data_IF_826337208723
#
_entry.id   IF_826337208723
#
_cell.length_a   1.000
_cell.length_b   1.000
_cell.length_c   1.000
_cell.angle_alpha   90.00
_cell.angle_beta   90.00
_cell.angle_gamma   90.00
#
_symmetry.space_group_name_H-M   'P 1'
#
loop_
_entity.id
_entity.type
_entity.pdbx_description
1 polymer ?
2 polymer ?
3 polymer ?
4 non-polymer ?
5 non-polymer ?
6 non-polymer ?
7 water ?
#
loop_
_entity_poly.entity_id
_entity_poly.type
_entity_poly.pdbx_seq_one_letter_code
_entity_poly.pdbx_strand_id
1 'polydeoxyribonucleotide' '(DG)(DG)(DG)(DG)(DT)(DG)(DT)(DG)(DG)(DT)(DA)(DG)(DC)' ?
2 'polydeoxyribonucleotide' '(DA)(DT)(DC)(DG)(DC)(DT)(DA)(DC)(DC)(DA)(DC)(DA)(DC)(DC)(DC)(DC)' ?
#
# COMPACT_ATOMS: atom_id res chain seq x y z
N UNK C 3 -25.23 4.52 12.29
CA UNK C 3 -25.42 3.50 11.20
C UNK C 3 -25.82 4.22 9.93
N UNK C 4 -25.02 4.07 8.86
CA UNK C 4 -25.20 4.76 7.59
C UNK C 4 -25.22 3.73 6.48
N UNK C 5 -26.31 3.70 5.70
CA UNK C 5 -26.47 2.72 4.63
C UNK C 5 -25.92 3.26 3.32
N UNK C 6 -25.72 2.38 2.35
CA UNK C 6 -25.13 2.85 1.10
C UNK C 6 -26.05 3.76 0.30
N UNK C 7 -27.35 3.81 0.60
CA UNK C 7 -28.24 4.77 -0.04
C UNK C 7 -28.38 6.07 0.73
N UNK C 8 -27.69 6.21 1.87
CA UNK C 8 -27.66 7.46 2.62
C UNK C 8 -26.63 8.40 2.01
N UNK C 9 -26.95 9.68 1.89
CA UNK C 9 -25.97 10.65 1.38
C UNK C 9 -24.62 10.62 2.08
N UNK C 10 -24.57 10.28 3.38
CA UNK C 10 -23.33 10.35 4.14
C UNK C 10 -22.45 9.11 4.03
N UNK C 11 -22.87 8.12 3.23
CA UNK C 11 -22.19 6.82 3.23
C UNK C 11 -20.72 6.95 2.86
N UNK C 12 -20.43 7.62 1.75
CA UNK C 12 -19.05 7.69 1.29
C UNK C 12 -18.16 8.29 2.36
N UNK C 13 -18.60 9.39 2.97
CA UNK C 13 -17.85 10.03 4.05
C UNK C 13 -17.61 9.06 5.19
N UNK C 14 -18.66 8.37 5.63
CA UNK C 14 -18.55 7.52 6.80
C UNK C 14 -17.66 6.32 6.52
N UNK C 15 -17.84 5.69 5.36
CA UNK C 15 -17.03 4.54 4.98
C UNK C 15 -15.55 4.91 4.92
N UNK C 16 -15.24 6.02 4.24
CA UNK C 16 -13.86 6.44 4.11
C UNK C 16 -13.27 6.86 5.45
N UNK C 17 -14.10 7.44 6.34
CA UNK C 17 -13.61 7.78 7.68
C UNK C 17 -13.18 6.55 8.46
N UNK C 18 -13.84 5.41 8.24
CA UNK C 18 -13.55 4.18 8.98
C UNK C 18 -12.57 3.23 8.29
N UNK C 19 -12.36 3.38 6.98
CA UNK C 19 -11.60 2.41 6.19
C UNK C 19 -10.11 2.66 6.33
N UNK C 20 -9.39 1.70 6.89
CA UNK C 20 -7.95 1.92 7.00
C UNK C 20 -7.27 1.81 5.65
N UNK C 21 -7.85 1.04 4.72
CA UNK C 21 -7.24 0.95 3.39
C UNK C 21 -7.45 2.25 2.61
N UNK C 22 -8.61 2.89 2.78
CA UNK C 22 -8.76 4.25 2.23
C UNK C 22 -7.70 5.19 2.80
N UNK C 23 -7.49 5.13 4.12
CA UNK C 23 -6.51 6.00 4.75
C UNK C 23 -5.11 5.75 4.22
N UNK C 24 -4.73 4.47 4.07
CA UNK C 24 -3.39 4.17 3.56
C UNK C 24 -3.19 4.81 2.19
N UNK C 25 -4.17 4.66 1.30
CA UNK C 25 -4.03 5.20 -0.04
C UNK C 25 -4.06 6.73 -0.05
N UNK C 26 -4.94 7.32 0.76
CA UNK C 26 -5.02 8.78 0.80
C UNK C 26 -3.76 9.38 1.38
N UNK C 27 -3.25 8.77 2.46
CA UNK C 27 -1.98 9.22 3.04
C UNK C 27 -0.85 9.17 2.01
N UNK C 28 -0.75 8.06 1.27
CA UNK C 28 0.31 7.94 0.27
C UNK C 28 0.15 9.00 -0.82
N UNK C 29 -1.07 9.19 -1.32
CA UNK C 29 -1.27 10.22 -2.34
C UNK C 29 -0.85 11.59 -1.82
N UNK C 30 -1.20 11.91 -0.57
CA UNK C 30 -0.85 13.20 0.01
C UNK C 30 0.67 13.34 0.16
N UNK C 31 1.35 12.26 0.54
CA UNK C 31 2.81 12.30 0.68
C UNK C 31 3.50 12.53 -0.66
N UNK C 32 2.98 11.92 -1.73
CA UNK C 32 3.53 12.17 -3.06
C UNK C 32 3.35 13.64 -3.45
N UNK C 33 2.18 14.18 -3.19
CA UNK C 33 1.94 15.58 -3.53
C UNK C 33 2.86 16.50 -2.74
N UNK C 34 3.09 16.18 -1.47
CA UNK C 34 3.97 16.99 -0.65
C UNK C 34 5.41 16.94 -1.15
N UNK C 35 5.87 15.75 -1.55
CA UNK C 35 7.19 15.64 -2.17
C UNK C 35 7.32 16.60 -3.34
N UNK C 36 6.29 16.64 -4.19
CA UNK C 36 6.36 17.48 -5.38
C UNK C 36 6.38 18.96 -5.01
N UNK C 37 5.56 19.36 -4.04
CA UNK C 37 5.54 20.75 -3.61
C UNK C 37 6.83 21.12 -2.88
N UNK C 38 7.29 20.26 -1.97
CA UNK C 38 8.49 20.53 -1.19
C UNK C 38 9.71 20.76 -2.07
N UNK C 39 9.79 20.04 -3.20
CA UNK C 39 11.00 19.99 -4.01
C UNK C 39 10.83 20.70 -5.35
N UNK C 40 9.85 21.60 -5.48
CA UNK C 40 9.56 22.17 -6.79
C UNK C 40 10.72 23.01 -7.32
N UNK C 41 11.59 23.50 -6.44
CA UNK C 41 12.79 24.20 -6.87
C UNK C 41 14.06 23.57 -6.29
N UNK C 42 13.94 22.40 -5.69
CA UNK C 42 15.07 21.61 -5.25
C UNK C 42 15.30 20.50 -6.26
N UNK C 43 16.55 20.31 -6.68
CA UNK C 43 16.87 19.18 -7.52
C UNK C 43 17.32 18.03 -6.62
N UNK C 44 16.62 16.90 -6.79
CA UNK C 44 16.64 15.73 -5.87
C UNK C 44 16.88 14.36 -6.55
N UNK C 45 17.29 14.30 -7.80
CA UNK C 45 17.36 13.02 -8.49
C UNK C 45 18.72 12.34 -8.29
N UNK C 46 18.78 11.09 -8.74
CA UNK C 46 20.02 10.32 -8.86
C UNK C 46 20.40 10.23 -10.34
N UNK C 47 21.69 10.35 -10.64
CA UNK C 47 22.19 10.27 -12.01
C UNK C 47 23.08 9.04 -12.16
N UNK C 48 23.41 8.73 -13.43
CA UNK C 48 24.29 7.60 -13.71
C UNK C 48 25.65 7.75 -13.02
N UNK C 49 26.08 8.97 -12.70
CA UNK C 49 27.38 9.16 -12.08
C UNK C 49 27.38 8.85 -10.59
N UNK C 50 26.20 8.74 -9.97
CA UNK C 50 26.15 8.63 -8.52
C UNK C 50 26.31 7.18 -8.09
N UNK C 51 27.16 6.96 -7.09
CA UNK C 51 27.14 5.73 -6.30
C UNK C 51 26.34 6.00 -5.04
N UNK C 52 25.39 5.13 -4.73
CA UNK C 52 24.45 5.44 -3.65
C UNK C 52 24.23 4.24 -2.74
N UNK C 53 23.73 4.52 -1.54
CA UNK C 53 23.29 3.52 -0.59
C UNK C 53 21.83 3.78 -0.27
N UNK C 54 21.04 2.70 -0.10
CA UNK C 54 19.61 2.78 0.17
C UNK C 54 19.39 2.44 1.63
N UNK C 55 18.65 3.29 2.34
CA UNK C 55 18.13 2.97 3.68
C UNK C 55 16.61 2.87 3.54
N UNK C 56 16.09 1.67 3.70
CA UNK C 56 14.65 1.42 3.63
C UNK C 56 14.15 1.28 5.07
N UNK C 57 13.29 2.21 5.49
CA UNK C 57 12.94 2.39 6.89
C UNK C 57 11.44 2.18 7.04
N UNK C 58 11.04 1.41 8.05
CA UNK C 58 9.63 1.07 8.23
C UNK C 58 9.36 0.97 9.72
N UNK C 59 8.24 1.54 10.19
CA UNK C 59 7.82 1.34 11.58
C UNK C 59 7.56 -0.15 11.83
N UNK C 60 7.88 -0.60 13.04
CA UNK C 60 7.49 -1.95 13.45
C UNK C 60 6.07 -2.08 14.03
N UNK C 61 5.22 -2.89 13.38
CA UNK C 61 3.75 -3.04 13.56
C UNK C 61 3.09 -1.69 13.82
N UNK C 62 3.05 -0.89 12.77
CA UNK C 62 2.75 0.53 12.91
C UNK C 62 1.44 0.80 13.63
N UNK C 63 0.31 0.30 13.09
CA UNK C 63 -0.97 0.65 13.71
C UNK C 63 -1.03 0.18 15.16
N UNK C 64 -0.56 -1.04 15.42
CA UNK C 64 -0.66 -1.57 16.79
C UNK C 64 0.21 -0.76 17.74
N UNK C 65 1.39 -0.36 17.29
CA UNK C 65 2.28 0.45 18.14
C UNK C 65 1.61 1.77 18.51
N UNK C 66 1.13 2.50 17.51
CA UNK C 66 0.56 3.83 17.75
C UNK C 66 -0.75 3.73 18.49
N UNK C 67 -1.60 2.77 18.11
CA UNK C 67 -2.86 2.58 18.83
C UNK C 67 -2.59 2.22 20.30
N UNK C 68 -1.53 1.47 20.57
CA UNK C 68 -1.21 1.17 21.96
C UNK C 68 -0.73 2.42 22.69
N UNK C 69 0.18 3.17 22.08
CA UNK C 69 0.75 4.34 22.73
C UNK C 69 -0.31 5.38 23.03
N UNK C 70 -1.37 5.47 22.22
CA UNK C 70 -2.44 6.44 22.39
C UNK C 70 -3.73 5.79 22.92
N UNK C 71 -3.63 4.62 23.56
CA UNK C 71 -4.82 3.87 23.94
C UNK C 71 -5.61 4.59 25.04
N UNK C 72 -6.92 4.33 25.05
CA UNK C 72 -7.81 4.97 26.02
C UNK C 72 -7.58 4.38 27.41
N UNK C 73 -8.19 5.01 28.42
CA UNK C 73 -7.93 4.63 29.81
C UNK C 73 -8.43 3.22 30.12
N UNK C 74 -9.47 2.76 29.39
CA UNK C 74 -9.94 1.38 29.53
C UNK C 74 -8.83 0.38 29.30
N UNK C 75 -7.84 0.70 28.46
CA UNK C 75 -6.71 -0.17 28.17
C UNK C 75 -5.45 0.23 28.92
N UNK C 76 -5.55 1.04 29.98
CA UNK C 76 -4.34 1.59 30.60
C UNK C 76 -3.39 0.49 31.08
N UNK C 77 -3.91 -0.64 31.55
CA UNK C 77 -3.04 -1.67 32.11
C UNK C 77 -2.53 -2.65 31.06
N UNK C 78 -2.90 -2.46 29.80
CA UNK C 78 -2.35 -3.25 28.69
C UNK C 78 -0.83 -3.13 28.64
N UNK C 79 -0.16 -4.25 28.37
CA UNK C 79 1.30 -4.31 28.27
C UNK C 79 1.70 -4.73 26.86
N UNK C 80 2.34 -3.82 26.13
CA UNK C 80 2.65 -4.07 24.73
C UNK C 80 3.67 -5.18 24.56
N UNK C 81 4.55 -5.38 25.54
CA UNK C 81 5.57 -6.41 25.47
C UNK C 81 5.07 -7.77 25.96
N UNK C 82 3.92 -7.83 26.62
CA UNK C 82 3.46 -9.08 27.20
C UNK C 82 2.09 -9.55 26.70
N UNK C 83 1.22 -8.63 26.25
CA UNK C 83 -0.11 -9.09 25.84
C UNK C 83 -0.22 -9.11 24.32
N UNK C 84 -1.02 -10.04 23.76
CA UNK C 84 -1.26 -10.06 22.31
C UNK C 84 -2.26 -8.97 21.95
N UNK C 85 -1.88 -8.10 21.03
CA UNK C 85 -2.63 -6.89 20.73
C UNK C 85 -2.89 -6.85 19.22
N UNK C 86 -4.14 -6.57 18.85
CA UNK C 86 -4.53 -6.36 17.45
C UNK C 86 -5.28 -5.03 17.35
N UNK C 87 -5.30 -4.48 16.14
CA UNK C 87 -6.09 -3.30 15.82
C UNK C 87 -7.18 -3.72 14.84
N UNK C 88 -8.44 -3.45 15.18
CA UNK C 88 -9.55 -3.89 14.35
C UNK C 88 -10.81 -3.14 14.77
N UNK C 89 -11.84 -3.24 13.92
CA UNK C 89 -13.12 -2.60 14.20
C UNK C 89 -14.01 -3.46 15.09
N UNK C 90 -13.99 -4.77 14.85
CA UNK C 90 -15.06 -5.63 15.37
C UNK C 90 -14.62 -6.81 16.23
N UNK C 91 -15.47 -7.84 16.29
CA UNK C 91 -15.24 -9.01 17.13
C UNK C 91 -15.27 -10.34 16.40
N UNK C 92 -15.75 -10.38 15.17
CA UNK C 92 -15.86 -11.66 14.49
C UNK C 92 -15.11 -11.65 13.17
N UNK C 93 -15.80 -11.28 12.09
CA UNK C 93 -15.19 -11.30 10.76
C UNK C 93 -14.67 -9.93 10.38
N UNK C 94 -13.92 -9.38 11.33
CA UNK C 94 -13.27 -8.07 11.23
C UNK C 94 -11.77 -8.26 10.98
N UNK C 95 -11.24 -7.54 9.98
CA UNK C 95 -9.83 -7.67 9.64
C UNK C 95 -8.95 -7.23 10.79
N UNK C 96 -7.90 -8.01 11.05
CA UNK C 96 -6.81 -7.57 11.92
C UNK C 96 -5.88 -6.76 11.03
N UNK C 97 -5.96 -5.43 11.15
CA UNK C 97 -5.10 -4.59 10.33
C UNK C 97 -3.65 -4.67 10.77
N UNK C 98 -3.41 -4.84 12.06
CA UNK C 98 -2.05 -4.80 12.58
C UNK C 98 -2.05 -5.61 13.87
N UNK C 99 -0.98 -6.36 14.11
CA UNK C 99 -0.86 -7.04 15.38
C UNK C 99 0.58 -6.92 15.87
N UNK C 100 0.75 -7.01 17.18
CA UNK C 100 2.07 -6.85 17.75
C UNK C 100 2.79 -8.20 17.74
N UNK C 101 4.06 -8.18 18.15
CA UNK C 101 4.87 -9.39 18.02
C UNK C 101 4.50 -10.44 19.06
N UNK C 102 3.88 -10.06 20.17
CA UNK C 102 3.30 -11.05 21.08
C UNK C 102 2.21 -11.84 20.35
N UNK C 103 1.30 -11.12 19.69
CA UNK C 103 0.26 -11.79 18.92
C UNK C 103 0.86 -12.71 17.86
N UNK C 104 1.88 -12.23 17.15
CA UNK C 104 2.53 -13.04 16.12
C UNK C 104 3.16 -14.30 16.68
N UNK C 105 3.62 -14.26 17.93
CA UNK C 105 4.26 -15.43 18.52
C UNK C 105 3.27 -16.58 18.74
N UNK C 106 1.96 -16.30 18.75
CA UNK C 106 0.95 -17.35 18.81
C UNK C 106 0.45 -17.74 17.42
N UNK C 107 1.06 -17.21 16.37
CA UNK C 107 0.64 -17.52 15.01
C UNK C 107 -0.37 -16.55 14.42
N UNK C 108 -0.75 -15.50 15.14
CA UNK C 108 -1.67 -14.51 14.60
C UNK C 108 -0.96 -13.71 13.53
N UNK C 109 -1.66 -13.44 12.42
CA UNK C 109 -1.10 -12.70 11.30
C UNK C 109 -2.04 -11.58 10.88
N UNK C 110 -1.47 -10.51 10.35
CA UNK C 110 -2.29 -9.46 9.74
C UNK C 110 -3.19 -10.05 8.66
N UNK C 111 -4.37 -9.45 8.51
CA UNK C 111 -5.32 -9.91 7.52
C UNK C 111 -6.20 -11.05 7.98
N UNK C 112 -5.84 -11.71 9.09
CA UNK C 112 -6.75 -12.65 9.72
C UNK C 112 -7.99 -11.93 10.22
N UNK C 113 -9.09 -12.66 10.30
CA UNK C 113 -10.26 -12.17 11.01
C UNK C 113 -10.10 -12.42 12.50
N UNK C 114 -10.72 -11.57 13.31
CA UNK C 114 -10.61 -11.67 14.76
C UNK C 114 -10.99 -13.06 15.24
N UNK C 115 -12.03 -13.63 14.64
CA UNK C 115 -12.50 -14.99 15.02
C UNK C 115 -11.36 -15.99 14.87
N UNK C 116 -10.74 -15.96 13.71
CA UNK C 116 -9.61 -16.83 13.37
C UNK C 116 -8.55 -16.70 14.46
N UNK C 117 -8.08 -15.49 14.73
CA UNK C 117 -6.95 -15.27 15.61
C UNK C 117 -7.24 -15.66 17.05
N UNK C 118 -8.48 -15.47 17.50
CA UNK C 118 -8.81 -15.81 18.89
C UNK C 118 -8.61 -17.29 19.17
N UNK C 119 -8.80 -18.15 18.16
CA UNK C 119 -8.68 -19.59 18.35
C UNK C 119 -7.23 -20.04 18.54
N UNK C 120 -6.27 -19.25 18.06
CA UNK C 120 -4.86 -19.60 18.23
C UNK C 120 -4.34 -19.30 19.62
N UNK C 121 -5.10 -18.60 20.43
CA UNK C 121 -4.63 -18.25 21.76
C UNK C 121 -4.88 -19.41 22.73
N UNK C 122 -3.88 -19.82 23.50
CA UNK C 122 -4.13 -20.83 24.53
C UNK C 122 -5.11 -20.32 25.58
N UNK C 123 -5.71 -21.26 26.29
CA UNK C 123 -6.69 -20.90 27.31
C UNK C 123 -6.05 -20.00 28.36
N UNK C 124 -6.80 -19.00 28.84
CA UNK C 124 -6.32 -18.07 29.89
C UNK C 124 -5.74 -16.74 29.40
N UNK C 125 -5.47 -16.66 28.13
CA UNK C 125 -4.82 -15.54 27.46
C UNK C 125 -5.82 -14.87 26.53
N UNK C 126 -5.99 -13.62 26.83
CA UNK C 126 -7.03 -12.82 26.20
C UNK C 126 -6.44 -11.94 25.11
N UNK C 127 -7.12 -11.91 23.96
CA UNK C 127 -6.75 -10.99 22.88
C UNK C 127 -7.20 -9.59 23.24
N UNK C 128 -6.28 -8.63 23.15
CA UNK C 128 -6.59 -7.22 23.34
C UNK C 128 -6.87 -6.61 21.98
N UNK C 129 -8.09 -6.12 21.77
CA UNK C 129 -8.47 -5.47 20.51
C UNK C 129 -8.51 -3.96 20.74
N UNK C 130 -7.59 -3.24 20.07
CA UNK C 130 -7.55 -1.78 20.15
C UNK C 130 -8.26 -1.16 18.94
N UNK C 131 -8.91 -0.01 19.13
CA UNK C 131 -9.50 0.69 17.99
C UNK C 131 -8.44 1.41 17.17
N UNK C 132 -8.81 1.74 15.94
CA UNK C 132 -7.95 2.56 15.11
C UNK C 132 -7.86 3.97 15.70
N UNK C 133 -6.69 4.60 15.53
CA UNK C 133 -6.45 5.99 15.95
C UNK C 133 -5.88 6.73 14.73
N UNK C 134 -6.75 7.04 13.78
CA UNK C 134 -6.27 7.47 12.46
C UNK C 134 -5.50 8.78 12.54
N UNK C 135 -6.01 9.77 13.28
CA UNK C 135 -5.30 11.04 13.33
C UNK C 135 -3.94 10.90 14.01
N UNK C 136 -3.84 10.03 15.03
CA UNK C 136 -2.54 9.80 15.66
C UNK C 136 -1.59 9.06 14.72
N UNK C 137 -2.08 8.12 13.91
CA UNK C 137 -1.22 7.55 12.88
C UNK C 137 -0.62 8.64 12.01
N UNK C 138 -1.44 9.60 11.61
CA UNK C 138 -0.96 10.69 10.77
C UNK C 138 0.06 11.56 11.51
N UNK C 139 -0.20 11.88 12.77
CA UNK C 139 0.74 12.71 13.52
C UNK C 139 2.10 12.02 13.70
N UNK C 140 2.10 10.70 13.93
CA UNK C 140 3.37 10.01 14.09
C UNK C 140 4.13 9.96 12.78
N UNK C 141 3.40 9.81 11.67
CA UNK C 141 4.03 9.89 10.36
C UNK C 141 4.68 11.25 10.15
N UNK C 142 3.99 12.34 10.55
CA UNK C 142 4.57 13.66 10.41
C UNK C 142 5.89 13.76 11.16
N UNK C 143 5.93 13.25 12.39
CA UNK C 143 7.16 13.25 13.15
C UNK C 143 8.24 12.45 12.45
N UNK C 144 7.87 11.31 11.88
CA UNK C 144 8.80 10.46 11.13
C UNK C 144 9.46 11.22 9.99
N UNK C 145 8.66 11.79 9.08
CA UNK C 145 9.21 12.46 7.92
C UNK C 145 9.96 13.73 8.31
N UNK C 146 9.50 14.42 9.36
CA UNK C 146 10.22 15.59 9.83
C UNK C 146 11.61 15.20 10.34
N UNK C 147 11.70 14.08 11.07
CA UNK C 147 12.99 13.63 11.61
C UNK C 147 13.94 13.25 10.48
N UNK C 148 13.46 12.49 9.50
CA UNK C 148 14.31 12.08 8.38
C UNK C 148 14.91 13.28 7.67
N UNK C 149 14.10 14.34 7.48
CA UNK C 149 14.61 15.53 6.81
C UNK C 149 15.60 16.28 7.69
N UNK C 150 15.28 16.40 8.98
CA UNK C 150 16.10 17.19 9.90
C UNK C 150 17.50 16.61 10.04
N UNK C 151 17.65 15.30 9.87
CA UNK C 151 18.95 14.65 10.03
C UNK C 151 19.96 15.07 8.98
N UNK C 152 19.50 15.57 7.83
CA UNK C 152 20.35 16.02 6.73
C UNK C 152 21.44 15.01 6.40
N UNK C 153 21.03 13.75 6.21
CA UNK C 153 21.94 12.69 5.82
C UNK C 153 21.56 12.06 4.49
N UNK C 154 20.45 12.46 3.88
CA UNK C 154 19.93 11.83 2.67
C UNK C 154 19.80 12.84 1.54
N UNK C 155 20.13 12.39 0.33
CA UNK C 155 19.94 13.21 -0.86
C UNK C 155 18.55 13.09 -1.43
N UNK C 156 17.86 11.99 -1.14
CA UNK C 156 16.52 11.75 -1.65
C UNK C 156 15.76 10.99 -0.59
N UNK C 157 14.57 11.48 -0.24
CA UNK C 157 13.67 10.82 0.71
C UNK C 157 12.37 10.54 -0.02
N UNK C 158 12.09 9.27 -0.28
CA UNK C 158 10.95 8.88 -1.11
C UNK C 158 9.88 8.28 -0.23
N UNK C 159 8.66 8.82 -0.23
CA UNK C 159 7.59 8.22 0.57
C UNK C 159 7.11 6.93 -0.08
N UNK C 160 7.14 5.85 0.68
CA UNK C 160 6.52 4.60 0.26
C UNK C 160 5.11 4.48 0.82
N UNK C 161 4.95 4.83 2.10
CA UNK C 161 3.66 4.76 2.75
C UNK C 161 3.68 5.71 3.95
N UNK C 162 2.55 5.76 4.66
CA UNK C 162 2.43 6.57 5.87
C UNK C 162 3.60 6.35 6.82
N UNK C 163 4.14 5.12 6.86
CA UNK C 163 5.13 4.75 7.86
C UNK C 163 6.38 4.13 7.24
N UNK C 164 6.65 4.40 5.97
CA UNK C 164 7.72 3.69 5.29
C UNK C 164 8.36 4.61 4.25
N UNK C 165 9.68 4.68 4.25
CA UNK C 165 10.38 5.57 3.32
C UNK C 165 11.63 4.90 2.79
N UNK C 166 11.96 5.23 1.55
CA UNK C 166 13.24 4.84 0.94
C UNK C 166 14.13 6.08 0.92
N UNK C 167 15.27 6.00 1.62
CA UNK C 167 16.14 7.13 1.79
C UNK C 167 17.46 6.83 1.09
N UNK C 168 17.94 7.75 0.26
CA UNK C 168 19.08 7.53 -0.60
C UNK C 168 20.22 8.45 -0.19
N UNK C 169 21.39 7.87 0.03
CA UNK C 169 22.59 8.62 0.37
C UNK C 169 23.60 8.43 -0.75
N UNK C 170 24.01 9.53 -1.39
CA UNK C 170 25.04 9.48 -2.42
C UNK C 170 26.41 9.49 -1.74
N UNK C 171 27.28 8.56 -2.14
CA UNK C 171 28.63 8.42 -1.59
C UNK C 171 29.60 9.00 -2.61
N UNK C 172 30.24 10.13 -2.34
CA UNK C 172 31.33 10.58 -3.22
C UNK C 172 32.49 9.59 -3.23
N UNK C 173 33.16 9.49 -4.37
CA UNK C 173 34.18 8.45 -4.54
C UNK C 173 35.44 8.72 -3.74
N UNK C 174 35.57 9.92 -3.21
CA UNK C 174 36.71 10.33 -2.35
C UNK C 174 36.44 9.86 -0.92
N UNK C 175 35.19 9.58 -0.56
CA UNK C 175 34.85 9.15 0.79
C UNK C 175 34.84 7.63 0.82
N UNK C 176 35.33 7.06 1.90
CA UNK C 176 35.40 5.61 2.06
C UNK C 176 34.24 5.19 2.96
N UNK C 177 33.17 4.71 2.35
CA UNK C 177 32.05 4.21 3.10
C UNK C 177 32.42 2.89 3.78
N UNK C 178 31.95 2.71 5.00
CA UNK C 178 32.21 1.51 5.77
C UNK C 178 30.93 1.05 6.47
N UNK C 179 30.89 -0.24 6.77
CA UNK C 179 29.83 -0.80 7.60
C UNK C 179 29.68 -0.04 8.91
N UNK C 180 30.79 0.46 9.48
CA UNK C 180 30.72 1.15 10.75
C UNK C 180 29.99 2.48 10.62
N UNK C 181 30.28 3.25 9.55
CA UNK C 181 29.51 4.45 9.29
C UNK C 181 28.03 4.12 9.08
N UNK C 182 27.75 3.08 8.30
CA UNK C 182 26.36 2.73 7.99
C UNK C 182 25.63 2.25 9.23
N UNK C 183 26.33 1.50 10.10
CA UNK C 183 25.72 1.04 11.33
C UNK C 183 25.40 2.21 12.25
N UNK C 184 26.31 3.17 12.35
CA UNK C 184 26.03 4.33 13.22
C UNK C 184 24.90 5.17 12.66
N UNK C 185 24.81 5.30 11.32
CA UNK C 185 23.68 5.99 10.72
C UNK C 185 22.36 5.32 11.06
N UNK C 186 22.32 3.98 10.95
CA UNK C 186 21.12 3.22 11.32
C UNK C 186 20.75 3.46 12.77
N UNK C 187 21.74 3.53 13.65
CA UNK C 187 21.41 3.71 15.05
C UNK C 187 20.95 5.13 15.32
N UNK C 188 21.56 6.12 14.66
CA UNK C 188 21.08 7.49 14.81
C UNK C 188 19.64 7.60 14.35
N UNK C 189 19.34 7.07 13.17
CA UNK C 189 17.98 7.15 12.65
C UNK C 189 17.00 6.49 13.61
N UNK C 190 17.32 5.27 14.05
CA UNK C 190 16.43 4.54 14.96
C UNK C 190 16.22 5.28 16.27
N UNK C 191 17.29 5.85 16.84
CA UNK C 191 17.13 6.54 18.11
C UNK C 191 16.36 7.85 17.94
N UNK C 192 16.67 8.61 16.88
CA UNK C 192 16.00 9.90 16.67
C UNK C 192 14.51 9.72 16.40
N UNK C 193 14.15 8.67 15.65
CA UNK C 193 12.73 8.43 15.40
C UNK C 193 12.02 7.95 16.67
N UNK C 194 12.66 7.04 17.42
CA UNK C 194 12.12 6.62 18.71
C UNK C 194 11.86 7.83 19.60
N UNK C 195 12.83 8.74 19.69
CA UNK C 195 12.64 9.95 20.48
C UNK C 195 11.59 10.86 19.87
N UNK C 196 11.62 11.03 18.54
CA UNK C 196 10.73 11.97 17.89
C UNK C 196 9.27 11.56 17.86
N UNK C 197 8.99 10.27 17.98
CA UNK C 197 7.63 9.74 17.95
C UNK C 197 7.12 9.35 19.32
N UNK C 198 7.88 9.65 20.38
CA UNK C 198 7.50 9.31 21.76
C UNK C 198 7.31 7.80 21.94
N UNK C 199 8.19 7.02 21.33
CA UNK C 199 8.22 5.60 21.63
C UNK C 199 7.93 4.61 20.52
N UNK C 200 7.82 5.06 19.27
CA UNK C 200 7.69 4.12 18.15
C UNK C 200 9.07 3.68 17.67
N UNK C 201 9.18 2.42 17.27
CA UNK C 201 10.43 1.87 16.78
C UNK C 201 10.35 1.65 15.28
N UNK C 202 11.48 1.78 14.60
CA UNK C 202 11.58 1.47 13.18
C UNK C 202 12.66 0.42 12.99
N UNK C 203 12.52 -0.36 11.91
CA UNK C 203 13.59 -1.21 11.42
C UNK C 203 14.11 -0.66 10.11
N UNK C 204 15.36 -1.00 9.77
CA UNK C 204 16.03 -0.43 8.60
C UNK C 204 16.78 -1.52 7.85
N UNK C 205 16.58 -1.58 6.54
CA UNK C 205 17.44 -2.35 5.66
C UNK C 205 18.35 -1.41 4.91
N UNK C 206 19.64 -1.77 4.86
CA UNK C 206 20.64 -0.90 4.24
C UNK C 206 21.39 -1.70 3.18
N UNK C 207 21.45 -1.18 1.95
CA UNK C 207 22.08 -1.92 0.86
C UNK C 207 22.39 -0.98 -0.29
N UNK C 208 23.01 -1.55 -1.33
CA UNK C 208 23.28 -0.81 -2.57
C UNK C 208 22.31 -1.19 -3.69
N UNK C 209 21.16 -1.78 -3.36
CA UNK C 209 20.05 -1.82 -4.30
C UNK C 209 18.75 -1.69 -3.53
N UNK C 210 17.73 -1.24 -4.27
CA UNK C 210 16.39 -1.13 -3.70
C UNK C 210 15.89 -2.49 -3.24
N UNK C 211 16.05 -3.52 -4.09
CA UNK C 211 15.47 -4.81 -3.73
C UNK C 211 16.19 -5.41 -2.51
N UNK C 212 17.52 -5.28 -2.45
CA UNK C 212 18.24 -5.85 -1.32
C UNK C 212 17.94 -5.08 -0.03
N UNK C 213 17.79 -3.76 -0.12
CA UNK C 213 17.42 -3.01 1.08
C UNK C 213 16.06 -3.45 1.60
N UNK C 214 15.13 -3.78 0.68
CA UNK C 214 13.84 -4.31 1.10
C UNK C 214 13.99 -5.67 1.77
N UNK C 215 14.82 -6.55 1.21
CA UNK C 215 15.05 -7.84 1.85
C UNK C 215 15.74 -7.68 3.19
N UNK C 216 16.77 -6.82 3.24
CA UNK C 216 17.48 -6.57 4.50
C UNK C 216 16.54 -6.05 5.57
N UNK C 217 15.56 -5.21 5.18
CA UNK C 217 14.59 -4.70 6.14
C UNK C 217 13.77 -5.82 6.75
N UNK C 218 13.30 -6.76 5.92
CA UNK C 218 12.55 -7.90 6.44
C UNK C 218 13.39 -8.70 7.43
N UNK C 219 14.67 -8.87 7.14
CA UNK C 219 15.57 -9.57 8.07
C UNK C 219 15.80 -8.76 9.35
N UNK C 220 15.75 -7.43 9.26
CA UNK C 220 16.01 -6.60 10.42
C UNK C 220 14.87 -6.60 11.43
N UNK C 221 13.64 -6.89 11.00
CA UNK C 221 12.52 -6.77 11.91
C UNK C 221 12.55 -7.88 12.96
N UNK C 222 12.08 -7.60 14.19
CA UNK C 222 11.58 -6.29 14.63
C UNK C 222 12.62 -5.44 15.35
N UNK C 223 12.45 -4.12 15.31
CA UNK C 223 13.24 -3.18 16.09
C UNK C 223 14.74 -3.42 15.90
N UNK C 224 15.15 -3.52 14.64
CA UNK C 224 16.57 -3.70 14.38
C UNK C 224 17.00 -3.18 13.04
N UNK C 225 18.27 -3.40 12.67
CA UNK C 225 18.73 -3.01 11.34
C UNK C 225 19.60 -4.12 10.76
N UNK C 226 19.70 -4.12 9.43
CA UNK C 226 20.49 -5.11 8.74
C UNK C 226 21.16 -4.45 7.54
N UNK C 227 22.46 -4.66 7.42
CA UNK C 227 23.27 -4.11 6.34
C UNK C 227 23.73 -5.29 5.50
N UNK C 228 23.18 -5.42 4.29
CA UNK C 228 23.57 -6.49 3.37
C UNK C 228 23.78 -5.88 2.00
N UNK C 229 25.03 -5.76 1.59
CA UNK C 229 25.37 -5.25 0.28
C UNK C 229 25.53 -6.40 -0.70
N UNK C 230 25.60 -6.04 -2.00
CA UNK C 230 25.74 -7.07 -3.04
C UNK C 230 26.96 -7.94 -2.78
N UNK C 231 28.06 -7.32 -2.35
CA UNK C 231 29.27 -8.06 -2.02
C UNK C 231 29.09 -9.03 -0.85
N UNK C 232 28.11 -8.77 0.03
CA UNK C 232 27.87 -9.64 1.18
C UNK C 232 26.92 -10.80 0.88
N UNK C 233 26.50 -10.97 -0.36
CA UNK C 233 25.47 -11.96 -0.66
C UNK C 233 26.00 -13.37 -0.45
N UNK C 234 25.10 -14.26 -0.02
CA UNK C 234 25.48 -15.60 0.39
C UNK C 234 24.29 -16.52 0.24
N UNK C 235 24.57 -17.82 0.15
CA UNK C 235 23.49 -18.81 0.14
C UNK C 235 22.67 -18.76 1.42
N UNK C 236 23.29 -18.38 2.54
CA UNK C 236 22.57 -18.30 3.80
C UNK C 236 21.56 -17.15 3.78
N UNK C 237 21.94 -16.03 3.14
CA UNK C 237 21.01 -14.93 2.95
C UNK C 237 19.78 -15.39 2.16
N UNK C 238 20.01 -15.93 0.95
CA UNK C 238 18.90 -16.34 0.10
C UNK C 238 18.07 -17.44 0.74
N UNK C 239 18.67 -18.25 1.60
CA UNK C 239 17.94 -19.31 2.28
C UNK C 239 16.97 -18.79 3.33
N UNK C 240 17.14 -17.54 3.74
CA UNK C 240 16.33 -16.93 4.80
C UNK C 240 14.96 -16.46 4.33
N UNK C 241 14.67 -16.49 3.03
CA UNK C 241 13.48 -15.82 2.49
C UNK C 241 12.56 -16.79 1.76
N UNK C 242 11.26 -16.61 1.97
CA UNK C 242 10.24 -17.25 1.17
C UNK C 242 10.12 -16.55 -0.19
N UNK C 243 9.47 -17.22 -1.14
CA UNK C 243 9.43 -16.69 -2.50
C UNK C 243 8.67 -15.38 -2.57
N UNK C 244 7.57 -15.26 -1.81
CA UNK C 244 6.81 -14.02 -1.84
C UNK C 244 7.41 -12.94 -0.93
N UNK C 245 8.59 -13.18 -0.35
CA UNK C 245 9.32 -12.08 0.26
C UNK C 245 9.89 -11.13 -0.79
N UNK C 246 10.03 -11.58 -2.03
CA UNK C 246 10.46 -10.69 -3.10
C UNK C 246 9.39 -9.64 -3.37
N UNK C 247 9.78 -8.38 -3.56
CA UNK C 247 8.77 -7.35 -3.86
C UNK C 247 8.21 -7.59 -5.25
N UNK C 248 6.88 -7.55 -5.36
CA UNK C 248 6.19 -7.85 -6.59
C UNK C 248 5.79 -9.30 -6.75
N UNK C 249 6.16 -10.16 -5.81
CA UNK C 249 5.69 -11.55 -5.78
C UNK C 249 4.68 -11.66 -4.64
N UNK C 250 3.40 -11.83 -4.99
CA UNK C 250 2.35 -12.14 -4.04
C UNK C 250 1.84 -13.56 -4.18
N UNK C 251 0.62 -13.77 -3.68
CA UNK C 251 0.04 -15.12 -3.61
C UNK C 251 -0.05 -15.74 -4.99
N UNK C 252 -0.52 -14.96 -5.96
CA UNK C 252 -0.77 -15.53 -7.27
C UNK C 252 0.53 -15.88 -7.99
N UNK C 253 1.54 -15.02 -7.91
CA UNK C 253 2.85 -15.32 -8.48
C UNK C 253 3.50 -16.49 -7.76
N UNK C 254 3.38 -16.50 -6.42
CA UNK C 254 3.93 -17.60 -5.63
C UNK C 254 3.42 -18.94 -6.13
N UNK C 255 2.10 -19.03 -6.36
CA UNK C 255 1.52 -20.28 -6.82
C UNK C 255 2.07 -20.68 -8.18
N UNK C 256 2.29 -19.71 -9.05
CA UNK C 256 2.82 -20.01 -10.40
C UNK C 256 4.24 -20.55 -10.28
N UNK C 257 5.04 -19.94 -9.42
CA UNK C 257 6.41 -20.39 -9.23
C UNK C 257 6.47 -21.79 -8.62
N UNK C 258 5.57 -22.09 -7.69
CA UNK C 258 5.59 -23.41 -7.08
C UNK C 258 5.23 -24.49 -8.09
N UNK C 259 4.23 -24.24 -8.94
CA UNK C 259 3.90 -25.22 -9.97
C UNK C 259 5.05 -25.40 -10.94
N UNK C 260 5.63 -24.29 -11.42
CA UNK C 260 6.66 -24.38 -12.46
C UNK C 260 7.93 -25.02 -11.93
N UNK C 261 8.36 -24.68 -10.72
CA UNK C 261 9.66 -25.08 -10.22
C UNK C 261 9.58 -26.04 -9.02
N UNK C 262 8.54 -26.86 -8.98
CA UNK C 262 8.42 -27.95 -8.01
C UNK C 262 8.59 -27.46 -6.57
N UNK C 263 7.78 -26.48 -6.20
CA UNK C 263 7.67 -25.97 -4.84
C UNK C 263 9.02 -25.64 -4.21
N UNK C 264 9.73 -24.63 -4.70
CA UNK C 264 10.94 -24.18 -3.99
C UNK C 264 10.56 -23.59 -2.65
N UNK C 265 11.33 -23.93 -1.62
CA UNK C 265 11.00 -23.48 -0.27
C UNK C 265 11.52 -22.07 -0.02
N UNK C 266 12.76 -21.82 -0.42
CA UNK C 266 13.44 -20.55 -0.19
C UNK C 266 13.85 -19.92 -1.51
N UNK C 267 14.23 -18.64 -1.43
CA UNK C 267 14.79 -17.98 -2.60
C UNK C 267 16.08 -18.65 -3.04
N UNK C 268 16.80 -19.30 -2.13
CA UNK C 268 17.97 -20.05 -2.54
C UNK C 268 17.58 -21.27 -3.38
N UNK C 269 16.50 -21.96 -3.01
CA UNK C 269 15.99 -23.03 -3.85
C UNK C 269 15.67 -22.52 -5.24
N UNK C 270 14.83 -21.49 -5.33
CA UNK C 270 14.43 -20.95 -6.63
C UNK C 270 15.64 -20.54 -7.45
N UNK C 271 16.63 -19.90 -6.83
CA UNK C 271 17.72 -19.39 -7.63
C UNK C 271 18.61 -20.50 -8.18
N UNK C 272 18.63 -21.66 -7.52
CA UNK C 272 19.39 -22.79 -8.05
C UNK C 272 18.62 -23.63 -9.06
N UNK C 273 17.30 -23.48 -9.15
CA UNK C 273 16.50 -24.30 -10.05
C UNK C 273 16.04 -23.57 -11.31
N UNK C 274 15.87 -22.26 -11.25
CA UNK C 274 15.18 -21.56 -12.33
C UNK C 274 16.07 -21.41 -13.55
N UNK C 275 15.42 -21.24 -14.70
CA UNK C 275 16.05 -20.67 -15.88
C UNK C 275 15.24 -19.44 -16.29
N UNK C 276 15.92 -18.49 -16.92
CA UNK C 276 15.26 -17.22 -17.25
C UNK C 276 14.06 -17.44 -18.16
N UNK C 277 14.19 -18.29 -19.17
CA UNK C 277 13.04 -18.44 -20.06
C UNK C 277 11.91 -19.22 -19.39
N UNK C 278 12.23 -20.20 -18.56
CA UNK C 278 11.17 -20.92 -17.84
C UNK C 278 10.46 -19.99 -16.85
N UNK C 279 11.21 -19.07 -16.26
CA UNK C 279 10.62 -18.12 -15.32
C UNK C 279 9.73 -17.12 -16.04
N UNK C 280 10.20 -16.59 -17.17
CA UNK C 280 9.38 -15.68 -17.97
C UNK C 280 8.10 -16.36 -18.43
N UNK C 281 8.20 -17.63 -18.85
CA UNK C 281 7.00 -18.37 -19.24
C UNK C 281 6.06 -18.55 -18.06
N UNK C 282 6.60 -18.67 -16.86
CA UNK C 282 5.78 -18.97 -15.69
C UNK C 282 5.00 -17.75 -15.22
N UNK C 283 5.66 -16.60 -15.09
CA UNK C 283 5.09 -15.45 -14.41
C UNK C 283 5.00 -14.21 -15.30
N UNK C 284 5.44 -14.28 -16.54
CA UNK C 284 5.43 -13.14 -17.44
C UNK C 284 6.85 -12.62 -17.70
N UNK C 285 7.05 -12.06 -18.90
CA UNK C 285 8.38 -11.60 -19.30
C UNK C 285 8.95 -10.55 -18.35
N UNK C 286 8.18 -9.49 -18.08
CA UNK C 286 8.74 -8.40 -17.29
C UNK C 286 8.91 -8.79 -15.83
N UNK C 287 7.91 -9.44 -15.25
CA UNK C 287 8.06 -9.88 -13.87
C UNK C 287 9.10 -11.00 -13.76
N UNK C 288 9.20 -11.86 -14.76
CA UNK C 288 10.26 -12.86 -14.75
C UNK C 288 11.64 -12.25 -14.77
N UNK C 289 11.84 -11.21 -15.59
CA UNK C 289 13.10 -10.49 -15.60
C UNK C 289 13.36 -9.80 -14.26
N UNK C 290 12.31 -9.21 -13.68
CA UNK C 290 12.47 -8.56 -12.37
C UNK C 290 12.96 -9.56 -11.32
N UNK C 291 12.36 -10.75 -11.30
CA UNK C 291 12.75 -11.78 -10.34
C UNK C 291 14.17 -12.28 -10.63
N UNK C 292 14.48 -12.52 -11.91
CA UNK C 292 15.82 -12.90 -12.32
C UNK C 292 16.85 -11.92 -11.79
N UNK C 293 16.59 -10.63 -11.97
CA UNK C 293 17.54 -9.62 -11.51
C UNK C 293 17.57 -9.54 -9.98
N UNK C 294 16.41 -9.68 -9.33
CA UNK C 294 16.37 -9.60 -7.88
C UNK C 294 17.15 -10.73 -7.24
N UNK C 295 17.17 -11.92 -7.86
CA UNK C 295 17.95 -13.02 -7.31
C UNK C 295 19.46 -12.82 -7.48
N UNK C 296 19.88 -11.76 -8.19
CA UNK C 296 21.27 -11.33 -8.20
C UNK C 296 21.47 -10.10 -7.32
N UNK C 297 20.45 -9.74 -6.53
CA UNK C 297 20.47 -8.54 -5.72
C UNK C 297 20.35 -7.24 -6.49
N UNK C 298 19.88 -7.28 -7.74
CA UNK C 298 19.87 -6.11 -8.60
C UNK C 298 18.45 -5.63 -8.86
N UNK C 299 18.32 -4.31 -9.03
CA UNK C 299 17.06 -3.70 -9.44
C UNK C 299 16.87 -3.82 -10.96
N UNK C 300 15.60 -3.76 -11.38
CA UNK C 300 15.26 -3.70 -12.81
C UNK C 300 15.05 -2.25 -13.23
N UNK C 301 14.90 -2.05 -14.53
CA UNK C 301 14.77 -0.70 -15.10
C UNK C 301 13.56 0.01 -14.51
N UNK C 302 12.47 -0.71 -14.38
CA UNK C 302 11.24 -0.10 -13.88
C UNK C 302 11.42 0.43 -12.46
N UNK C 303 12.08 -0.33 -11.59
CA UNK C 303 12.25 0.09 -10.21
C UNK C 303 13.16 1.29 -10.10
N UNK C 304 14.18 1.37 -10.96
CA UNK C 304 15.14 2.46 -10.86
C UNK C 304 14.57 3.79 -11.28
N UNK C 305 13.43 3.80 -11.99
CA UNK C 305 12.90 5.05 -12.51
C UNK C 305 12.68 6.08 -11.40
N UNK C 306 12.27 5.61 -10.23
CA UNK C 306 11.96 6.53 -9.12
C UNK C 306 13.21 7.23 -8.63
N UNK C 307 14.38 6.61 -8.83
CA UNK C 307 15.63 7.27 -8.44
C UNK C 307 16.05 8.31 -9.46
N UNK C 308 15.88 7.99 -10.75
CA UNK C 308 16.32 8.86 -11.84
C UNK C 308 15.40 10.06 -12.07
N UNK C 309 14.11 9.93 -11.79
CA UNK C 309 13.15 11.02 -12.04
C UNK C 309 12.00 10.88 -11.07
N UNK C 310 12.25 11.05 -9.78
CA UNK C 310 11.17 10.86 -8.80
C UNK C 310 10.00 11.77 -9.03
N UNK C 311 10.26 13.00 -9.52
CA UNK C 311 9.17 13.95 -9.72
C UNK C 311 8.20 13.47 -10.79
N UNK C 312 8.71 12.77 -11.81
CA UNK C 312 7.79 12.21 -12.79
C UNK C 312 7.08 10.98 -12.25
N UNK C 313 7.79 10.11 -11.55
CA UNK C 313 7.20 8.86 -11.06
C UNK C 313 6.09 9.15 -10.05
N UNK C 314 6.31 10.14 -9.19
CA UNK C 314 5.35 10.44 -8.13
C UNK C 314 4.22 11.34 -8.58
N UNK C 315 4.18 11.75 -9.84
CA UNK C 315 3.05 12.50 -10.38
C UNK C 315 1.85 11.58 -10.54
N UNK C 316 0.72 11.97 -9.99
CA UNK C 316 -0.50 11.17 -10.13
C UNK C 316 -0.98 11.17 -11.58
N UNK C 317 -1.33 9.99 -12.10
CA UNK C 317 -1.75 9.86 -13.49
C UNK C 317 -3.20 9.38 -13.64
N UNK C 318 -3.88 9.07 -12.55
CA UNK C 318 -5.27 8.62 -12.59
C UNK C 318 -5.87 8.90 -11.22
N UNK C 319 -7.18 8.74 -11.13
CA UNK C 319 -7.92 9.12 -9.93
C UNK C 319 -9.14 8.22 -9.85
N UNK C 320 -9.36 7.59 -8.70
CA UNK C 320 -10.50 6.68 -8.62
C UNK C 320 -10.97 6.51 -7.18
N UNK C 321 -12.16 5.94 -7.04
CA UNK C 321 -12.64 5.41 -5.77
C UNK C 321 -13.08 3.98 -5.97
N UNK C 322 -12.98 3.19 -4.90
CA UNK C 322 -13.41 1.80 -4.89
C UNK C 322 -14.24 1.58 -3.63
N UNK C 323 -15.46 1.11 -3.80
CA UNK C 323 -16.33 0.82 -2.65
C UNK C 323 -16.82 -0.61 -2.85
N UNK C 324 -16.25 -1.54 -2.10
CA UNK C 324 -16.58 -2.96 -2.22
C UNK C 324 -16.99 -3.53 -0.88
N UNK C 325 -17.47 -2.67 0.00
CA UNK C 325 -18.01 -3.07 1.30
C UNK C 325 -19.26 -2.23 1.54
N UNK C 326 -20.32 -2.87 2.04
CA UNK C 326 -21.53 -2.15 2.32
C UNK C 326 -22.45 -1.93 1.13
N UNK C 327 -22.19 -2.54 -0.02
CA UNK C 327 -22.95 -2.26 -1.23
C UNK C 327 -24.14 -3.21 -1.28
N UNK C 328 -25.33 -2.69 -0.96
CA UNK C 328 -26.58 -3.45 -1.01
C UNK C 328 -27.65 -2.51 -1.56
N UNK C 329 -27.92 -2.60 -2.85
CA UNK C 329 -28.93 -1.74 -3.46
C UNK C 329 -30.13 -2.56 -3.90
N UNK C 330 -31.30 -1.93 -3.79
CA UNK C 330 -32.55 -2.58 -4.17
C UNK C 330 -33.00 -2.26 -5.58
N UNK C 331 -32.58 -1.12 -6.13
CA UNK C 331 -33.11 -0.70 -7.42
C UNK C 331 -32.11 0.21 -8.11
N UNK C 332 -32.38 0.50 -9.38
CA UNK C 332 -31.41 1.21 -10.21
C UNK C 332 -31.38 2.70 -9.88
N UNK C 333 -32.48 3.24 -9.36
CA UNK C 333 -32.48 4.64 -8.93
C UNK C 333 -31.46 4.89 -7.84
N UNK C 334 -31.37 3.99 -6.85
CA UNK C 334 -30.40 4.17 -5.77
C UNK C 334 -28.98 3.92 -6.26
N UNK C 335 -28.78 2.96 -7.16
CA UNK C 335 -27.44 2.79 -7.74
C UNK C 335 -27.02 4.08 -8.45
N UNK C 336 -27.93 4.69 -9.22
CA UNK C 336 -27.57 5.88 -9.97
C UNK C 336 -27.24 7.05 -9.05
N UNK C 337 -28.01 7.23 -7.97
CA UNK C 337 -27.69 8.30 -7.03
C UNK C 337 -26.33 8.07 -6.40
N UNK C 338 -26.01 6.82 -6.08
CA UNK C 338 -24.70 6.52 -5.52
C UNK C 338 -23.59 6.83 -6.53
N UNK C 339 -23.79 6.48 -7.80
CA UNK C 339 -22.83 6.85 -8.83
C UNK C 339 -22.66 8.37 -8.89
N UNK C 340 -23.77 9.10 -8.80
CA UNK C 340 -23.68 10.55 -8.86
C UNK C 340 -22.88 11.09 -7.68
N UNK C 341 -23.12 10.57 -6.47
CA UNK C 341 -22.34 11.00 -5.31
C UNK C 341 -20.86 10.68 -5.49
N UNK C 342 -20.56 9.51 -6.06
CA UNK C 342 -19.16 9.17 -6.32
C UNK C 342 -18.51 10.11 -7.32
N UNK C 343 -19.23 10.47 -8.40
CA UNK C 343 -18.67 11.40 -9.37
C UNK C 343 -18.45 12.77 -8.73
N UNK C 344 -19.38 13.23 -7.90
CA UNK C 344 -19.20 14.49 -7.21
C UNK C 344 -17.92 14.46 -6.37
N UNK C 345 -17.73 13.39 -5.61
CA UNK C 345 -16.54 13.26 -4.77
C UNK C 345 -15.27 13.30 -5.63
N UNK C 346 -15.27 12.53 -6.73
CA UNK C 346 -14.09 12.47 -7.59
C UNK C 346 -13.82 13.80 -8.28
N UNK C 347 -14.87 14.51 -8.69
CA UNK C 347 -14.69 15.79 -9.33
C UNK C 347 -14.15 16.84 -8.35
N UNK C 348 -14.54 16.76 -7.08
CA UNK C 348 -13.93 17.63 -6.08
C UNK C 348 -12.42 17.42 -6.03
N UNK C 349 -11.98 16.16 -5.99
CA UNK C 349 -10.55 15.88 -6.01
C UNK C 349 -9.92 16.34 -7.32
N UNK C 350 -10.59 16.07 -8.44
CA UNK C 350 -10.04 16.47 -9.75
C UNK C 350 -9.89 17.98 -9.83
N UNK C 351 -10.84 18.73 -9.28
CA UNK C 351 -10.72 20.17 -9.29
C UNK C 351 -9.62 20.66 -8.35
N UNK C 352 -9.41 19.95 -7.22
CA UNK C 352 -8.36 20.32 -6.29
C UNK C 352 -6.98 20.29 -6.92
N UNK C 353 -6.76 19.39 -7.89
CA UNK C 353 -5.46 19.26 -8.54
C UNK C 353 -5.43 19.95 -9.91
N UNK C 354 -6.50 20.68 -10.26
CA UNK C 354 -6.53 21.52 -11.46
C UNK C 354 -6.33 20.72 -12.75
N UNK C 355 -7.09 19.63 -12.89
CA UNK C 355 -7.01 18.79 -14.07
C UNK C 355 -8.42 18.50 -14.60
N UNK C 356 -8.47 18.03 -15.84
CA UNK C 356 -9.66 17.43 -16.43
C UNK C 356 -9.36 15.97 -16.75
N UNK C 357 -10.38 15.24 -17.18
CA UNK C 357 -10.16 13.85 -17.56
C UNK C 357 -10.74 13.62 -18.95
N UNK C 358 -10.11 12.70 -19.69
CA UNK C 358 -10.52 12.38 -21.05
C UNK C 358 -10.93 10.92 -21.21
N UNK C 359 -10.85 10.11 -20.15
CA UNK C 359 -11.21 8.71 -20.23
C UNK C 359 -11.66 8.30 -18.83
N UNK C 360 -12.81 7.64 -18.75
CA UNK C 360 -13.36 7.22 -17.47
C UNK C 360 -13.76 5.75 -17.56
N UNK C 361 -13.76 5.09 -16.41
CA UNK C 361 -14.08 3.68 -16.31
C UNK C 361 -15.03 3.45 -15.14
N UNK C 362 -16.03 2.59 -15.36
CA UNK C 362 -16.82 2.05 -14.26
C UNK C 362 -16.50 0.57 -14.14
N UNK C 363 -16.25 0.12 -12.92
CA UNK C 363 -16.00 -1.27 -12.63
C UNK C 363 -16.98 -1.71 -11.55
N UNK C 364 -17.49 -2.93 -11.65
CA UNK C 364 -18.38 -3.42 -10.62
C UNK C 364 -17.99 -4.82 -10.22
N UNK C 365 -18.42 -5.19 -9.01
CA UNK C 365 -18.33 -6.54 -8.50
C UNK C 365 -19.73 -7.11 -8.42
N UNK C 366 -19.92 -8.29 -9.03
CA UNK C 366 -21.23 -8.93 -9.07
C UNK C 366 -21.13 -10.30 -8.39
N UNK C 367 -22.09 -10.57 -7.50
CA UNK C 367 -22.12 -11.86 -6.82
C UNK C 367 -21.97 -13.00 -7.82
N UNK C 368 -21.07 -13.94 -7.51
CA UNK C 368 -20.91 -15.13 -8.32
C UNK C 368 -22.20 -15.96 -8.27
N UNK C 369 -22.47 -16.67 -9.38
CA UNK C 369 -23.72 -17.43 -9.46
C UNK C 369 -23.82 -18.45 -8.33
N UNK C 370 -22.74 -19.19 -8.07
CA UNK C 370 -22.73 -20.17 -7.01
C UNK C 370 -22.42 -19.58 -5.63
N UNK C 371 -22.19 -18.23 -5.54
CA UNK C 371 -21.80 -17.65 -4.26
C UNK C 371 -23.04 -17.33 -3.42
N UNK C 372 -22.93 -17.42 -2.10
CA UNK C 372 -24.08 -17.15 -1.24
C UNK C 372 -24.53 -15.69 -1.33
N UNK C 373 -25.82 -15.50 -1.11
CA UNK C 373 -26.42 -14.18 -1.24
C UNK C 373 -25.95 -13.27 -0.11
N UNK C 374 -25.91 -13.80 1.11
CA UNK C 374 -25.29 -13.09 2.22
C UNK C 374 -23.92 -13.70 2.45
N UNK C 375 -22.83 -12.95 2.23
CA UNK C 375 -21.51 -13.52 2.42
C UNK C 375 -21.22 -13.71 3.90
N UNK C 376 -20.23 -14.54 4.24
CA UNK C 376 -19.91 -14.73 5.67
C UNK C 376 -19.57 -13.45 6.39
N UNK C 377 -18.93 -12.49 5.73
CA UNK C 377 -18.55 -11.23 6.35
C UNK C 377 -19.71 -10.24 6.24
N UNK C 378 -20.11 -9.69 7.38
CA UNK C 378 -21.15 -8.68 7.40
C UNK C 378 -20.80 -7.55 6.44
N UNK C 379 -21.69 -7.31 5.48
CA UNK C 379 -21.60 -6.28 4.44
C UNK C 379 -20.45 -6.51 3.47
N UNK C 380 -19.82 -7.69 3.50
CA UNK C 380 -18.75 -7.97 2.58
C UNK C 380 -19.24 -8.14 1.15
N UNK C 381 -18.31 -8.00 0.21
CA UNK C 381 -18.68 -8.28 -1.18
C UNK C 381 -18.84 -9.77 -1.42
N UNK C 382 -18.14 -10.60 -0.64
CA UNK C 382 -18.12 -12.03 -0.89
C UNK C 382 -17.39 -12.35 -2.18
N UNK C 383 -17.58 -13.59 -2.64
CA UNK C 383 -16.99 -14.01 -3.91
C UNK C 383 -17.78 -13.43 -5.07
N UNK C 384 -17.08 -12.78 -5.99
CA UNK C 384 -17.71 -11.97 -7.02
C UNK C 384 -17.00 -12.13 -8.35
N UNK C 385 -17.69 -11.73 -9.42
CA UNK C 385 -17.11 -11.60 -10.74
C UNK C 385 -16.88 -10.12 -11.07
N UNK C 386 -15.75 -9.84 -11.69
CA UNK C 386 -15.37 -8.47 -12.07
C UNK C 386 -15.87 -8.13 -13.46
N UNK C 387 -16.43 -6.92 -13.60
CA UNK C 387 -16.82 -6.37 -14.89
C UNK C 387 -16.38 -4.92 -14.95
N UNK C 388 -15.82 -4.49 -16.07
CA UNK C 388 -15.53 -3.07 -16.25
C UNK C 388 -15.79 -2.66 -17.69
N UNK C 389 -16.10 -1.38 -17.87
CA UNK C 389 -16.21 -0.77 -19.18
C UNK C 389 -15.68 0.66 -19.10
N UNK C 390 -14.95 1.06 -20.12
CA UNK C 390 -14.36 2.39 -20.18
C UNK C 390 -14.93 3.17 -21.36
N UNK C 391 -14.80 4.48 -21.28
CA UNK C 391 -15.26 5.38 -22.33
C UNK C 391 -14.28 6.51 -22.50
N UNK C 392 -13.93 6.80 -23.75
CA UNK C 392 -13.13 7.97 -24.07
C UNK C 392 -14.07 9.13 -24.31
N UNK C 393 -13.87 10.22 -23.57
CA UNK C 393 -14.71 11.38 -23.77
C UNK C 393 -14.22 12.16 -24.98
N UNK C 394 -15.10 12.94 -25.57
CA UNK C 394 -14.66 13.67 -26.75
C UNK C 394 -13.54 14.63 -26.40
N UNK C 395 -13.92 15.61 -25.58
CA UNK C 395 -13.03 16.68 -25.17
C UNK C 395 -12.73 16.37 -23.70
N UNK C 396 -11.51 16.61 -23.21
CA UNK C 396 -11.27 16.46 -21.77
C UNK C 396 -12.17 17.40 -21.00
N UNK C 397 -12.65 16.95 -19.84
CA UNK C 397 -13.70 17.71 -19.16
C UNK C 397 -13.60 17.49 -17.66
N UNK C 398 -14.17 18.44 -16.92
CA UNK C 398 -14.46 18.24 -15.51
C UNK C 398 -15.95 18.42 -15.23
N UNK C 399 -16.81 18.34 -16.25
CA UNK C 399 -18.23 18.63 -16.07
C UNK C 399 -18.97 17.43 -15.49
N UNK C 400 -19.68 17.67 -14.38
CA UNK C 400 -20.46 16.61 -13.75
C UNK C 400 -21.48 16.02 -14.72
N UNK C 401 -22.21 16.88 -15.43
CA UNK C 401 -23.24 16.37 -16.32
C UNK C 401 -22.70 15.34 -17.30
N UNK C 402 -21.56 15.64 -17.92
CA UNK C 402 -20.98 14.72 -18.89
C UNK C 402 -20.53 13.44 -18.21
N UNK C 403 -19.80 13.56 -17.11
CA UNK C 403 -19.13 12.41 -16.53
C UNK C 403 -20.13 11.50 -15.83
N UNK C 404 -21.02 12.08 -15.02
CA UNK C 404 -22.01 11.26 -14.31
C UNK C 404 -22.96 10.56 -15.28
N UNK C 405 -23.36 11.26 -16.35
CA UNK C 405 -24.23 10.63 -17.35
C UNK C 405 -23.54 9.42 -17.98
N UNK C 406 -22.28 9.60 -18.40
CA UNK C 406 -21.55 8.49 -19.01
C UNK C 406 -21.33 7.37 -18.01
N UNK C 407 -21.03 7.70 -16.74
CA UNK C 407 -20.84 6.63 -15.76
C UNK C 407 -22.09 5.80 -15.60
N UNK C 408 -23.26 6.45 -15.54
CA UNK C 408 -24.49 5.70 -15.36
C UNK C 408 -24.79 4.87 -16.60
N UNK C 409 -24.43 5.39 -17.77
CA UNK C 409 -24.59 4.64 -19.00
C UNK C 409 -23.66 3.43 -19.01
N UNK C 410 -22.42 3.59 -18.55
CA UNK C 410 -21.53 2.44 -18.47
C UNK C 410 -22.08 1.35 -17.57
N UNK C 411 -22.70 1.75 -16.44
CA UNK C 411 -23.29 0.74 -15.56
C UNK C 411 -24.37 -0.03 -16.31
N UNK C 412 -25.23 0.71 -17.02
CA UNK C 412 -26.31 0.13 -17.81
C UNK C 412 -25.78 -0.95 -18.74
N UNK C 413 -24.68 -0.68 -19.44
CA UNK C 413 -24.16 -1.63 -20.42
C UNK C 413 -23.64 -2.91 -19.79
N UNK C 414 -23.25 -2.89 -18.51
CA UNK C 414 -22.71 -4.10 -17.90
C UNK C 414 -23.78 -5.06 -17.42
N UNK C 415 -25.05 -4.65 -17.42
CA UNK C 415 -26.16 -5.54 -17.11
C UNK C 415 -26.07 -6.28 -15.80
N UNK C 416 -25.70 -5.59 -14.73
CA UNK C 416 -25.76 -6.15 -13.38
C UNK C 416 -27.05 -5.73 -12.70
N UNK C 417 -27.95 -6.65 -12.36
CA UNK C 417 -29.13 -6.29 -11.57
C UNK C 417 -28.70 -5.65 -10.25
N UNK C 418 -29.37 -4.59 -9.82
CA UNK C 418 -28.94 -3.90 -8.58
C UNK C 418 -28.74 -4.81 -7.38
N UNK C 419 -29.60 -5.82 -7.21
CA UNK C 419 -29.52 -6.70 -6.04
C UNK C 419 -28.32 -7.64 -6.09
N UNK C 420 -27.72 -7.85 -7.25
CA UNK C 420 -26.52 -8.67 -7.33
C UNK C 420 -25.24 -7.84 -7.25
N UNK C 421 -25.37 -6.52 -7.23
CA UNK C 421 -24.20 -5.65 -7.15
C UNK C 421 -23.58 -5.75 -5.75
N UNK C 422 -22.26 -5.91 -5.71
CA UNK C 422 -21.55 -6.04 -4.44
C UNK C 422 -20.39 -5.06 -4.32
N UNK C 423 -20.10 -4.31 -5.37
CA UNK C 423 -19.02 -3.34 -5.31
C UNK C 423 -18.95 -2.48 -6.54
N UNK C 424 -18.45 -1.25 -6.40
CA UNK C 424 -18.36 -0.32 -7.52
C UNK C 424 -17.04 0.41 -7.45
N UNK C 425 -16.47 0.68 -8.61
CA UNK C 425 -15.31 1.55 -8.70
C UNK C 425 -15.56 2.54 -9.82
N UNK C 426 -15.21 3.79 -9.57
CA UNK C 426 -15.34 4.86 -10.55
C UNK C 426 -13.94 5.42 -10.78
N UNK C 427 -13.51 5.48 -12.05
CA UNK C 427 -12.13 5.80 -12.37
C UNK C 427 -12.04 6.91 -13.40
N UNK C 428 -11.14 7.86 -13.18
CA UNK C 428 -10.70 8.80 -14.21
C UNK C 428 -9.32 8.30 -14.65
N UNK C 429 -9.26 7.68 -15.83
CA UNK C 429 -8.05 6.94 -16.22
C UNK C 429 -6.98 7.84 -16.81
N UNK C 430 -7.37 8.93 -17.47
CA UNK C 430 -6.41 9.82 -18.12
C UNK C 430 -6.71 11.25 -17.71
N UNK C 431 -5.69 11.93 -17.20
CA UNK C 431 -5.84 13.29 -16.68
C UNK C 431 -5.10 14.26 -17.59
N UNK C 432 -5.64 15.47 -17.71
CA UNK C 432 -5.09 16.50 -18.58
C UNK C 432 -4.94 17.77 -17.76
N UNK C 433 -3.80 18.43 -17.91
CA UNK C 433 -3.47 19.65 -17.15
C UNK C 433 -4.32 20.83 -17.63
N UNK C 434 -4.79 21.65 -16.71
CA UNK C 434 -5.51 22.88 -17.07
C UNK C 434 -4.44 23.98 -17.18
N UNK C 435 -4.37 24.64 -18.32
CA UNK C 435 -3.38 25.70 -18.51
C UNK C 435 -4.02 27.06 -18.61
N UNK C 436 -3.23 28.11 -18.73
CA UNK C 436 -3.79 29.46 -18.89
C UNK C 436 -4.52 29.66 -20.21
N UNK C 437 -4.20 28.83 -21.22
CA UNK C 437 -4.82 28.96 -22.56
C UNK C 437 -5.93 27.92 -22.74
N UNK C 438 -7.18 28.32 -22.50
CA UNK C 438 -8.33 27.44 -22.68
C UNK C 438 -9.19 27.89 -23.86
N UNK C 439 -8.52 28.32 -24.91
CA UNK C 439 -9.19 28.77 -26.16
C UNK C 439 -9.13 27.63 -27.18
N UNK C 440 -10.21 27.09 -27.42
CA UNK C 440 -10.23 25.98 -28.40
C UNK C 440 -11.53 26.00 -29.20
N UNK C 441 -11.44 25.93 -30.52
CA UNK C 441 -12.73 25.91 -31.26
C UNK C 441 -13.23 24.47 -31.44
X LIG D 1 1.48 -4.36 11.48
X LIG E 1 6.18 -9.97 -2.03
X LIG F 1 0.57 11.49 5.17
X LIG F 1 -0.06 11.99 4.06
X LIG F 1 1.05 12.73 5.96
X LIG F 1 -0.03 13.52 6.36
X LIG F 1 1.78 12.13 7.16
X LIG F 1 3.17 12.26 6.97
#
# INVERSE_FOLDING_TARGET
KRIVACDDPDFLTSYFAHSRLHHLSAWKANLKDKFLNENIHKYTKITDKDTYIIFHIDFDCFFATVAYLCRSSSFSACDFKRDPIVVCHGTKNSDIASCNYVARSYGIKNGMWVSQAEKMLPNGIKLISLPYTFEQFQLKSEAFYSTLKRLNIFNLILPISIDEAVCVRIIPDNIHNTNTLNARLCEEIRQEIFQGTNGCTVSIGCSDSLVLARLALKMAKPNGYNITFKSNLSEEFWSSFKLDDLPGVGHSTLSRLESTFDSPHSLNDLRKRYTLDALKASVGSKLGMKIHLALQGQDDEESLKILYDPKEVLQRKSLSIDINWGIRFKNITQVDLFIERGCQYLLEKLNEINKTTSQITLKLMRRCKDAPIEPPKYMGMGRCDSFSRSSRLGIPTNEFGIIATEMKSLYRTLGCPPMELRGLALQFNKLVDVGPDNNQLK
CL CL
MG MG
GOL C1 O1 C2 O2 C3 O3
#
